data_IF_630354123852
#
_entry.id   IF_630354123852
#
_cell.length_a   1.000
_cell.length_b   1.000
_cell.length_c   1.000
_cell.angle_alpha   90.00
_cell.angle_beta   90.00
_cell.angle_gamma   90.00
#
_symmetry.space_group_name_H-M   'P 1'
#
loop_
_entity.id
_entity.type
_entity.pdbx_description
1 polymer ?
#
# COMPACT_ATOMS: atom_id res chain seq x y z
N UNK A 1 6.85 20.25 -22.49
CA UNK A 1 5.41 20.00 -22.83
C UNK A 1 4.99 19.61 -21.45
N UNK A 2 3.90 19.90 -21.22
CA UNK A 2 2.86 19.67 -19.59
C UNK A 2 2.28 18.47 -20.23
N UNK A 3 2.57 17.32 -19.47
CA UNK A 3 1.47 16.57 -19.13
C UNK A 3 0.10 16.76 -18.55
N UNK A 4 -0.77 17.39 -19.20
CA UNK A 4 -1.99 17.72 -18.83
C UNK A 4 -2.67 16.48 -18.61
N UNK A 5 -2.86 16.24 -17.69
CA UNK A 5 -3.71 15.13 -16.76
C UNK A 5 -4.51 14.82 -17.46
N UNK A 6 -4.99 13.83 -18.01
CA UNK A 6 -6.37 13.09 -18.27
C UNK A 6 -7.05 12.36 -17.29
N UNK A 7 -6.64 12.28 -16.19
CA UNK A 7 -7.81 12.03 -14.85
C UNK A 7 -8.06 13.05 -14.26
N UNK A 8 -8.13 14.13 -14.66
CA UNK A 8 -8.42 15.18 -14.00
C UNK A 8 -10.11 15.37 -14.44
N UNK A 9 -10.53 15.27 -16.07
CA UNK A 9 -11.06 15.39 -16.61
C UNK A 9 -12.43 14.29 -16.48
N UNK A 10 -11.81 13.07 -16.30
CA UNK A 10 -12.54 11.75 -15.82
C UNK A 10 -13.83 11.77 -14.49
N UNK A 11 -13.16 12.50 -13.86
CA UNK A 11 -13.28 12.56 -12.21
C UNK A 11 -14.22 13.57 -12.45
N UNK A 12 -13.85 14.88 -12.98
CA UNK A 12 -15.30 15.72 -13.34
C UNK A 12 -17.04 15.24 -13.82
N UNK A 13 -16.66 14.01 -14.66
CA UNK A 13 -17.42 13.63 -15.62
C UNK A 13 -17.99 12.20 -14.98
N UNK A 14 -17.80 11.43 -14.33
CA UNK A 14 -18.00 11.02 -13.05
C UNK A 14 -18.95 11.72 -12.09
N UNK A 15 -18.55 12.54 -11.61
CA UNK A 15 -19.49 13.45 -10.70
C UNK A 15 -20.57 14.25 -11.49
N UNK A 16 -20.62 14.42 -12.64
CA UNK A 16 -21.63 14.56 -13.27
C UNK A 16 -22.37 13.60 -13.49
N UNK A 17 -22.45 12.52 -13.89
CA UNK A 17 -23.28 11.56 -13.91
C UNK A 17 -24.06 11.14 -13.20
N UNK A 18 -22.71 11.19 -11.42
CA UNK A 18 -23.56 11.09 -10.45
C UNK A 18 -24.52 11.56 -9.98
N UNK A 19 -24.65 13.01 -10.34
CA UNK A 19 -25.20 13.96 -9.83
C UNK A 19 -26.37 14.07 -11.05
N UNK A 20 -26.57 13.77 -12.03
CA UNK A 20 -28.01 13.49 -12.78
C UNK A 20 -28.51 12.15 -12.55
N UNK A 21 -27.82 11.18 -10.91
CA UNK A 21 -28.52 9.94 -11.07
C UNK A 21 -28.36 8.69 -11.45
N UNK A 22 -27.18 8.66 -12.81
CA UNK A 22 -26.61 7.77 -13.55
C UNK A 22 -25.62 6.57 -12.17
N UNK A 23 -26.15 5.36 -12.75
CA UNK A 23 -25.00 4.52 -11.94
C UNK A 23 -23.86 4.59 -12.32
N UNK A 24 -22.77 4.92 -11.58
CA UNK A 24 -21.54 4.98 -11.70
C UNK A 24 -20.63 3.87 -11.31
N UNK A 25 -21.09 2.98 -10.67
CA UNK A 25 -20.58 2.23 -9.73
C UNK A 25 -19.42 1.30 -10.66
N UNK A 26 -19.49 1.35 -11.53
CA UNK A 26 -18.32 0.52 -12.84
C UNK A 26 -16.87 1.54 -12.43
N UNK A 27 -17.11 2.41 -12.05
CA UNK A 27 -15.91 3.39 -11.75
C UNK A 27 -15.15 3.33 -10.20
N UNK A 28 -15.81 2.49 -9.56
CA UNK A 28 -15.14 2.41 -8.08
C UNK A 28 -15.25 1.10 -8.48
N UNK A 29 -13.84 1.09 -7.82
CA UNK A 29 -13.35 -0.70 -7.37
C UNK A 29 -13.29 -1.63 -6.54
N UNK A 30 -14.20 -0.56 -5.33
CA UNK A 30 -14.86 -1.28 -4.03
C UNK A 30 -13.38 -1.30 -3.21
N UNK A 31 -12.05 -1.28 -3.81
CA UNK A 31 -10.79 -1.88 -2.93
C UNK A 31 -10.31 -0.52 -2.39
N UNK A 32 -10.86 0.25 -1.59
CA UNK A 32 -11.10 1.46 -1.01
C UNK A 32 -10.15 0.77 0.21
N UNK A 33 -8.45 0.25 0.10
CA UNK A 33 -7.42 0.02 1.31
C UNK A 33 -7.30 1.34 2.08
N UNK A 34 -8.03 1.53 2.85
CA UNK A 34 -7.65 2.62 3.97
C UNK A 34 -6.10 2.43 4.27
N UNK A 35 -5.48 3.21 4.13
CA UNK A 35 -3.76 3.53 4.41
C UNK A 35 -3.62 4.66 5.54
N UNK A 36 -3.44 3.79 6.95
CA UNK A 36 -2.93 4.60 8.09
C UNK A 36 -1.77 4.63 8.22
N UNK A 37 -0.97 5.85 8.10
CA UNK A 37 0.30 5.91 8.55
C UNK A 37 0.17 5.96 10.32
N UNK A 38 1.42 5.05 10.48
CA UNK A 38 1.58 5.24 11.79
C UNK A 38 3.26 5.78 11.88
N UNK A 39 3.57 6.05 13.50
CA UNK A 39 4.92 6.58 13.37
C UNK A 39 5.61 5.91 13.99
N UNK A 40 6.69 5.44 13.66
CA UNK A 40 7.90 4.42 14.97
C UNK A 40 8.84 4.60 14.80
N UNK A 41 9.64 4.90 16.28
CA UNK A 41 10.60 5.01 16.47
C UNK A 41 11.60 3.60 16.34
N UNK A 42 12.74 3.93 15.45
CA UNK A 42 13.87 2.68 15.74
C UNK A 42 15.10 3.06 16.03
N UNK A 43 15.68 1.77 16.86
CA UNK A 43 16.94 2.17 17.72
C UNK A 43 18.14 2.23 16.42
N UNK A 44 19.17 3.82 16.55
CA UNK A 44 19.74 3.80 15.41
C UNK A 44 20.46 2.96 14.95
N UNK A 45 20.76 1.76 15.08
CA UNK A 45 21.84 0.62 14.76
C UNK A 45 21.09 -0.32 14.20
N UNK A 46 19.50 -0.44 14.42
CA UNK A 46 18.69 -1.66 13.63
C UNK A 46 17.88 -0.46 12.74
N UNK A 47 18.00 1.18 12.25
CA UNK A 47 18.20 1.56 10.91
C UNK A 47 18.78 1.54 10.26
N UNK A 48 20.21 1.51 10.60
CA UNK A 48 21.72 1.18 9.75
C UNK A 48 21.30 0.50 9.24
N UNK A 49 21.02 -1.11 9.56
CA UNK A 49 21.15 -2.52 9.39
C UNK A 49 20.03 -2.48 8.23
N UNK A 50 19.23 -1.66 8.19
CA UNK A 50 17.44 -1.54 7.41
C UNK A 50 17.83 -0.74 6.28
N UNK A 51 18.96 0.00 6.23
CA UNK A 51 19.34 1.01 5.36
C UNK A 51 20.19 0.16 4.38
N UNK A 52 21.52 -0.09 4.99
CA UNK A 52 22.14 -1.23 3.99
C UNK A 52 21.30 -2.44 3.25
N UNK A 53 20.39 -2.90 4.24
CA UNK A 53 19.39 -4.08 3.20
C UNK A 53 18.60 -3.15 1.96
N UNK A 54 18.25 -2.29 2.12
CA UNK A 54 17.40 -1.14 1.78
C UNK A 54 18.45 -0.70 -0.06
N UNK A 55 19.14 -0.72 0.29
CA UNK A 55 20.23 -0.37 -0.88
C UNK A 55 20.76 -2.00 -1.54
N UNK A 56 20.90 -2.86 -0.75
CA UNK A 56 21.28 -3.95 -1.76
C UNK A 56 20.23 -4.53 -2.40
N UNK A 57 19.09 -3.92 -2.27
CA UNK A 57 17.78 -4.58 -2.73
C UNK A 57 17.39 -3.57 -3.40
N UNK A 58 17.84 -2.03 -4.20
CA UNK A 58 17.31 -1.16 -4.57
C UNK A 58 15.96 -0.68 -4.10
N UNK A 59 15.68 -0.66 -2.96
CA UNK A 59 14.42 -0.55 -2.57
C UNK A 59 14.11 0.69 -1.49
N UNK A 60 13.31 1.01 -0.77
CA UNK A 60 12.99 2.12 -0.15
C UNK A 60 12.37 1.24 1.33
N UNK A 61 12.80 2.35 2.55
CA UNK A 61 12.48 1.42 3.98
C UNK A 61 11.30 1.31 3.95
N UNK A 62 9.86 1.91 3.70
CA UNK A 62 8.21 1.55 3.48
C UNK A 62 8.41 -0.23 2.85
N UNK A 63 8.57 -0.12 1.45
CA UNK A 63 8.69 -1.34 1.00
C UNK A 63 9.04 -2.35 1.57
N UNK A 64 10.38 -2.38 1.94
CA UNK A 64 11.31 -3.14 2.71
C UNK A 64 10.42 -3.89 4.22
N UNK A 65 10.24 -2.55 4.54
CA UNK A 65 9.54 -3.28 6.32
C UNK A 65 8.18 -3.59 5.77
N UNK A 66 7.39 -3.89 4.82
CA UNK A 66 6.12 -4.18 4.40
C UNK A 66 6.33 -5.42 4.83
N UNK A 67 7.52 -6.09 3.33
CA UNK A 67 7.97 -7.11 3.04
C UNK A 67 8.32 -7.65 4.08
N UNK A 68 9.01 -7.31 5.25
CA UNK A 68 9.62 -8.23 6.36
C UNK A 68 8.25 -8.66 7.25
N UNK A 69 7.36 -8.05 7.26
CA UNK A 69 6.28 -7.91 7.93
C UNK A 69 5.30 -9.08 7.12
N UNK A 70 5.04 -8.90 6.45
CA UNK A 70 4.48 -10.04 5.04
C UNK A 70 4.84 -11.69 5.82
N UNK A 71 6.37 -11.70 5.28
CA UNK A 71 7.00 -12.49 5.49
C UNK A 71 6.89 -13.59 6.76
N UNK A 72 7.01 -12.23 8.04
CA UNK A 72 7.16 -13.09 9.05
C UNK A 72 5.55 -12.71 9.92
N UNK A 73 4.59 -12.30 9.42
CA UNK A 73 3.31 -12.82 9.81
C UNK A 73 2.64 -14.25 8.54
N UNK A 74 3.18 -13.97 7.85
CA UNK A 74 3.23 -15.82 6.77
C UNK A 74 3.49 -16.57 7.49
N UNK A 75 5.08 -16.65 8.02
CA UNK A 75 5.73 -18.07 8.95
C UNK A 75 5.01 -18.26 10.12
N UNK A 76 4.31 -17.10 10.64
CA UNK A 76 3.65 -17.15 12.01
C UNK A 76 2.22 -17.92 11.49
N UNK A 77 1.87 -17.56 10.40
CA UNK A 77 0.63 -18.22 10.04
C UNK A 77 0.34 -19.70 10.35
N UNK A 78 1.40 -20.16 9.54
CA UNK A 78 2.26 -21.37 8.81
C UNK A 78 1.92 -22.03 10.21
N UNK A 79 3.59 -21.93 11.08
CA UNK A 79 3.88 -22.34 12.53
C UNK A 79 2.28 -22.72 13.28
N UNK A 80 1.51 -22.00 13.40
CA UNK A 80 0.17 -22.24 13.80
C UNK A 80 -0.60 -22.98 13.18
N UNK A 81 -0.87 -23.39 11.90
CA UNK A 81 -1.48 -24.42 11.25
C UNK A 81 -1.14 -26.00 11.68
N UNK A 82 0.34 -25.75 11.40
CA UNK A 82 1.15 -26.88 11.68
C UNK A 82 1.16 -27.57 13.03
N UNK A 83 0.76 -26.83 13.99
CA UNK A 83 0.57 -27.13 15.74
C UNK A 83 -1.05 -27.38 15.56
N UNK A 84 -1.59 -26.95 14.98
CA UNK A 84 -3.42 -27.56 14.95
C UNK A 84 -3.60 -29.41 14.36
N UNK A 85 -3.00 -29.46 13.70
CA UNK A 85 -2.90 -30.68 12.72
C UNK A 85 -1.90 -31.76 13.76
#
# INVERSE_FOLDING_TARGET
MRKQSTEIKDIEEIAQQAHLGKDVSEHFTGNFQVKQQINLDFPPELLRSIDVECQLQNMNRQDWIKMVCVEKLRAIQSSRIANTV
#
